data_IF_867543489470
#
_entry.id   IF_867543489470
#
_cell.length_a   1.000
_cell.length_b   1.000
_cell.length_c   1.000
_cell.angle_alpha   90.00
_cell.angle_beta   90.00
_cell.angle_gamma   90.00
#
_symmetry.space_group_name_H-M   'P 1'
#
loop_
_entity.id
_entity.type
_entity.pdbx_description
1 polymer ?
#
# COMPACT_ATOMS: atom_id res chain seq x y z
N UNK A 1 -15.77 -22.95 18.33
CA UNK A 1 -15.46 -21.76 17.94
C UNK A 1 -16.19 -21.31 16.27
N UNK A 2 -16.51 -20.02 16.20
CA UNK A 2 -16.87 -19.78 14.38
C UNK A 2 -15.95 -18.69 13.83
N UNK A 3 -15.58 -18.71 12.61
CA UNK A 3 -15.45 -17.84 11.42
C UNK A 3 -16.33 -16.72 11.50
N UNK A 4 -16.46 -15.37 11.32
CA UNK A 4 -17.27 -14.41 10.86
C UNK A 4 -16.05 -13.24 10.10
N UNK A 5 -16.50 -12.83 9.11
CA UNK A 5 -15.91 -11.82 8.03
C UNK A 5 -16.75 -10.48 7.89
N UNK A 6 -15.89 -9.44 8.17
CA UNK A 6 -16.11 -8.05 7.78
C UNK A 6 -17.29 -7.69 6.40
N UNK A 7 -18.14 -7.28 6.41
CA UNK A 7 -18.53 -6.69 4.84
C UNK A 7 -18.52 -5.27 4.22
N UNK A 8 -17.72 -4.66 5.09
CA UNK A 8 -16.81 -3.47 4.36
C UNK A 8 -15.94 -4.25 3.67
N UNK A 9 -15.62 -3.25 2.76
CA UNK A 9 -13.82 -3.27 1.83
C UNK A 9 -13.11 -3.54 2.83
N UNK A 10 -11.86 -4.94 2.61
CA UNK A 10 -11.65 -4.45 4.41
C UNK A 10 -10.32 -3.99 4.35
N UNK A 11 -9.56 -4.71 5.41
CA UNK A 11 -7.98 -3.55 5.25
C UNK A 11 -7.29 -3.82 4.36
N UNK A 12 -6.20 -2.93 4.04
CA UNK A 12 -5.25 -2.51 3.07
C UNK A 12 -4.09 -3.30 3.64
N UNK A 13 -3.67 -4.56 2.58
CA UNK A 13 -2.07 -4.45 2.85
C UNK A 13 -1.51 -3.84 1.63
N UNK A 14 -0.07 -3.51 1.37
CA UNK A 14 0.59 -2.67 0.91
C UNK A 14 2.14 -2.31 1.06
N UNK A 15 3.19 -2.46 0.06
CA UNK A 15 4.27 -1.32 0.41
C UNK A 15 4.17 -0.24 0.17
N UNK A 16 5.20 0.23 1.12
CA UNK A 16 5.22 1.73 0.43
C UNK A 16 6.53 2.41 0.23
N UNK A 17 7.19 3.08 -0.84
CA UNK A 17 8.33 3.27 -1.23
C UNK A 17 8.46 4.55 -0.42
N UNK A 18 9.93 4.93 0.79
CA UNK A 18 10.18 5.97 1.33
C UNK A 18 11.36 6.23 0.60
N UNK A 19 11.36 7.90 0.16
CA UNK A 19 12.52 8.52 -0.18
C UNK A 19 11.97 9.42 -1.23
N UNK A 20 10.80 9.25 -1.86
CA UNK A 20 10.09 10.31 -2.79
C UNK A 20 8.81 11.16 -1.81
N UNK A 21 9.82 11.89 -1.37
CA UNK A 21 8.87 13.08 0.00
C UNK A 21 8.93 14.81 -0.83
N UNK A 22 7.96 15.36 -0.96
CA UNK A 22 8.02 16.51 -1.95
C UNK A 22 8.41 17.54 -1.17
N UNK A 23 9.80 18.45 -1.70
CA UNK A 23 10.02 19.89 -0.65
C UNK A 23 9.83 20.60 -1.63
N UNK A 24 9.27 22.04 -1.59
CA UNK A 24 8.93 23.12 -2.67
C UNK A 24 10.65 23.66 -2.68
N UNK A 25 11.19 23.84 -1.26
CA UNK A 25 12.64 24.34 -1.22
C UNK A 25 13.72 23.62 -2.22
N UNK A 26 13.59 22.31 -2.43
CA UNK A 26 14.83 21.79 -3.13
C UNK A 26 14.44 21.66 -4.84
N UNK A 27 15.67 21.93 -4.79
CA UNK A 27 15.91 22.17 -6.78
C UNK A 27 14.90 20.92 -7.48
N UNK A 28 15.08 19.82 -6.94
CA UNK A 28 13.98 18.31 -7.73
C UNK A 28 12.56 18.36 -7.31
N UNK A 29 12.19 19.00 -6.53
CA UNK A 29 11.00 19.08 -5.86
C UNK A 29 10.90 18.03 -4.85
N UNK A 30 11.56 17.04 -4.58
CA UNK A 30 12.07 16.43 -3.21
C UNK A 30 12.99 16.16 -2.62
N UNK A 31 12.72 15.93 -1.30
CA UNK A 31 13.65 15.78 0.00
C UNK A 31 14.83 14.99 -0.69
N UNK A 32 14.78 14.03 -1.50
CA UNK A 32 15.99 13.50 -1.44
C UNK A 32 15.82 13.04 -3.03
N UNK A 33 16.69 14.07 -4.40
CA UNK A 33 16.68 13.70 -5.29
C UNK A 33 17.99 12.90 -6.13
N UNK A 34 18.11 12.08 -5.51
CA UNK A 34 18.61 10.88 -5.88
C UNK A 34 18.12 9.28 -5.07
N UNK A 35 16.96 9.50 -4.77
CA UNK A 35 15.82 8.79 -4.38
C UNK A 35 15.70 7.82 -5.82
N UNK A 36 16.12 6.67 -5.86
CA UNK A 36 15.76 5.79 -6.87
C UNK A 36 14.31 5.63 -7.70
N UNK A 37 13.71 5.77 -6.16
CA UNK A 37 12.22 6.17 -6.27
C UNK A 37 11.29 7.11 -6.55
N UNK A 38 12.17 7.87 -7.40
CA UNK A 38 11.94 9.04 -8.46
C UNK A 38 11.98 8.50 -9.98
N UNK A 39 12.41 7.54 -10.40
CA UNK A 39 12.32 7.41 -11.76
C UNK A 39 10.88 5.73 -11.42
N UNK A 40 10.11 5.97 -12.51
CA UNK A 40 8.80 5.49 -12.61
C UNK A 40 9.19 4.26 -13.06
N UNK A 41 10.10 3.90 -13.61
CA UNK A 41 10.91 2.48 -14.47
C UNK A 41 11.45 1.59 -13.26
N UNK A 42 11.88 2.47 -11.98
CA UNK A 42 12.57 1.78 -11.26
C UNK A 42 10.92 1.07 -9.97
N UNK A 43 10.09 1.80 -9.88
CA UNK A 43 8.91 1.54 -9.53
C UNK A 43 7.97 0.71 -9.90
N UNK A 44 7.93 0.41 -11.42
CA UNK A 44 7.31 -0.56 -12.32
C UNK A 44 7.75 -1.74 -12.12
N UNK A 45 9.14 -1.50 -12.51
CA UNK A 45 10.02 -2.97 -12.30
C UNK A 45 9.80 -3.66 -10.59
N UNK A 46 9.84 -2.94 -9.80
CA UNK A 46 9.69 -4.10 -8.64
C UNK A 46 8.04 -4.28 -8.27
N UNK A 47 7.21 -3.68 -8.98
CA UNK A 47 5.51 -4.26 -8.69
C UNK A 47 5.59 -5.33 -10.01
N UNK A 48 6.07 -5.22 -10.99
CA UNK A 48 6.13 -6.50 -12.21
C UNK A 48 6.90 -7.72 -11.58
N UNK A 49 8.20 -7.59 -10.64
CA UNK A 49 8.84 -8.74 -10.13
C UNK A 49 8.01 -9.63 -9.22
N UNK A 50 6.43 -9.27 -8.42
CA UNK A 50 5.91 -9.87 -7.69
C UNK A 50 4.57 -10.48 -8.31
N UNK A 51 5.50 -11.92 -7.86
CA UNK A 51 3.93 -12.93 -7.88
C UNK A 51 3.04 -13.36 -7.46
N UNK A 52 1.58 -11.87 -7.19
CA UNK A 52 0.83 -11.79 -6.61
C UNK A 52 0.03 -12.79 -6.69
N UNK A 53 0.16 -13.97 -7.41
CA UNK A 53 -1.55 -15.02 -7.41
C UNK A 53 -0.31 -16.27 -5.86
N UNK A 54 0.80 -16.69 -6.26
CA UNK A 54 1.56 -17.49 -5.32
C UNK A 54 1.56 -16.65 -3.94
N UNK A 55 2.02 -15.40 -4.02
CA UNK A 55 2.03 -14.58 -2.61
C UNK A 55 0.54 -14.83 -1.83
N UNK A 56 0.09 -14.75 -2.64
CA UNK A 56 -2.06 -14.61 -2.17
C UNK A 56 -1.85 -15.95 -1.79
N UNK A 57 -1.88 -16.95 -2.19
CA UNK A 57 -1.86 -18.52 -1.83
C UNK A 57 -1.13 -18.45 -0.49
N UNK A 58 0.36 -18.23 -0.66
CA UNK A 58 1.07 -18.26 0.37
C UNK A 58 0.58 -18.35 1.91
N UNK A 59 0.77 -17.19 1.82
CA UNK A 59 0.57 -15.75 2.89
C UNK A 59 -0.91 -15.43 3.64
N UNK A 60 -1.81 -15.21 2.64
CA UNK A 60 -3.29 -14.79 2.51
C UNK A 60 -4.08 -15.92 2.55
N UNK A 61 -4.35 -17.49 2.12
CA UNK A 61 -4.63 -18.57 1.64
C UNK A 61 -5.71 -18.81 0.51
N UNK A 62 -5.16 -17.30 -0.28
CA UNK A 62 -6.07 -17.09 -1.11
C UNK A 62 -7.15 -16.22 -1.06
N UNK A 63 -7.40 -15.44 0.23
CA UNK A 63 -8.21 -15.04 0.22
C UNK A 63 -8.49 -13.40 -0.11
N UNK A 64 -6.87 -12.99 -0.06
CA UNK A 64 -6.92 -11.85 -0.50
C UNK A 64 -6.93 -11.07 -1.77
N UNK A 65 -8.21 -10.31 -2.16
CA UNK A 65 -8.84 -9.59 -3.11
C UNK A 65 -7.54 -8.91 -4.21
N UNK A 66 -7.03 -8.98 -4.82
CA UNK A 66 -6.20 -8.17 -5.46
C UNK A 66 -6.34 -6.42 -5.62
N UNK A 67 -5.43 -5.39 -5.04
CA UNK A 67 -6.03 -4.29 -5.02
C UNK A 67 -5.23 -3.96 -6.61
N UNK A 68 -6.16 -2.98 -6.91
CA UNK A 68 -5.96 -2.39 -8.42
C UNK A 68 -5.41 -1.05 -7.94
N UNK A 69 -6.26 -0.42 -6.72
CA UNK A 69 -5.59 0.59 -6.81
C UNK A 69 -5.56 0.83 -4.97
N UNK A 70 -4.64 1.48 -4.37
CA UNK A 70 -4.77 1.28 -3.12
C UNK A 70 -5.98 1.73 -1.91
N UNK A 71 -5.98 3.50 -2.53
CA UNK A 71 -6.86 3.97 -1.75
C UNK A 71 -8.74 4.28 -2.21
N UNK A 72 -8.80 3.68 -3.37
CA UNK A 72 -9.53 3.33 -3.59
C UNK A 72 -10.25 2.11 -4.11
N UNK A 73 -11.56 1.70 -3.11
CA UNK A 73 -12.13 0.56 -3.50
C UNK A 73 -13.07 0.48 -4.81
N UNK A 74 -13.06 -0.83 -5.33
CA UNK A 74 -13.47 -0.47 -6.63
C UNK A 74 -14.83 -0.75 -6.67
N UNK A 75 -15.81 -0.74 -5.00
CA UNK A 75 -17.23 -0.70 -4.60
C UNK A 75 -17.32 1.15 -4.83
N UNK A 76 -16.42 1.59 -5.10
CA UNK A 76 -16.39 3.25 -5.04
C UNK A 76 -16.83 4.29 -6.41
N UNK A 77 -18.17 4.94 -6.68
CA UNK A 77 -19.07 5.02 -7.42
C UNK A 77 -18.41 5.73 -8.69
N UNK A 78 -17.12 6.40 -8.18
CA UNK A 78 -16.09 6.76 -8.82
C UNK A 78 -14.39 6.03 -9.14
N UNK A 79 -14.76 4.50 -9.30
CA UNK A 79 -14.21 3.55 -9.42
C UNK A 79 -13.71 3.68 -11.41
N UNK A 80 -12.47 3.40 -11.38
CA UNK A 80 -12.30 3.70 -13.16
C UNK A 80 -12.23 2.16 -13.47
N UNK A 81 -13.34 1.77 -14.23
CA UNK A 81 -12.81 0.57 -14.58
C UNK A 81 -11.56 0.44 -15.92
N UNK A 82 -10.94 1.22 -16.30
CA UNK A 82 -9.87 1.11 -17.14
C UNK A 82 -8.49 0.57 -16.28
N UNK A 83 -8.62 0.83 -14.96
CA UNK A 83 -7.64 0.17 -13.71
C UNK A 83 -8.10 -1.31 -13.84
N UNK A 84 -8.82 -1.82 -14.20
CA UNK A 84 -8.93 -2.86 -14.02
C UNK A 84 -8.78 -3.52 -15.52
N UNK A 85 -8.97 -3.07 -16.47
CA UNK A 85 -8.84 -3.37 -17.85
C UNK A 85 -7.16 -3.57 -18.15
N UNK A 86 -6.76 -2.38 -17.50
CA UNK A 86 -5.34 -2.10 -17.76
C UNK A 86 -3.92 -2.65 -16.98
N UNK A 87 -4.82 -3.54 -15.57
CA UNK A 87 -3.71 -3.59 -14.46
C UNK A 87 -3.20 -4.88 -14.93
N UNK A 88 -3.33 -5.91 -15.71
CA UNK A 88 -2.04 -7.10 -15.88
C UNK A 88 -1.25 -6.43 -16.92
N UNK A 89 -1.59 -5.43 -17.55
CA UNK A 89 -0.95 -5.27 -18.92
C UNK A 89 0.62 -4.04 -18.17
N UNK A 90 0.26 -3.60 -17.23
CA UNK A 90 0.57 -2.48 -16.40
C UNK A 90 1.80 -2.86 -15.50
N UNK A 91 0.64 -3.53 -14.44
CA UNK A 91 1.58 -3.96 -12.96
C UNK A 91 1.49 -5.69 -12.45
N UNK A 92 1.22 -6.39 -13.81
CA UNK A 92 1.34 -8.09 -13.79
C UNK A 92 2.33 -8.82 -13.68
N UNK A 93 2.69 -9.59 -13.30
CA UNK A 93 4.34 -10.34 -12.93
C UNK A 93 4.73 -10.91 -14.53
N UNK A 94 5.91 -10.03 -14.49
CA UNK A 94 7.16 -9.94 -15.90
C UNK A 94 7.92 -9.73 -15.12
N UNK A 95 8.85 -10.72 -14.52
CA UNK A 95 10.56 -10.84 -14.17
C UNK A 95 11.18 -10.31 -15.05
N UNK A 96 10.97 -10.57 -16.84
CA UNK A 96 11.78 -10.32 -17.82
C UNK A 96 11.84 -8.47 -17.94
N UNK A 97 10.52 -8.25 -18.12
CA UNK A 97 10.27 -7.04 -18.19
C UNK A 97 10.94 -6.19 -17.05
N UNK A 98 10.26 -6.86 -16.04
CA UNK A 98 11.03 -5.85 -14.48
C UNK A 98 12.52 -5.67 -15.11
N UNK A 99 13.17 -6.65 -15.23
CA UNK A 99 14.87 -6.16 -15.74
C UNK A 99 15.19 -5.39 -16.92
N UNK A 100 14.34 -5.34 -17.59
CA UNK A 100 14.29 -4.88 -18.86
C UNK A 100 14.10 -2.90 -18.68
N UNK A 101 12.97 -3.09 -17.38
CA UNK A 101 12.95 -1.22 -17.31
C UNK A 101 14.05 -1.31 -16.05
N UNK A 102 14.68 -1.92 -15.42
CA UNK A 102 15.92 -1.67 -14.29
C UNK A 102 16.80 -1.32 -15.66
N UNK A 103 17.13 -1.82 -16.24
CA UNK A 103 18.22 -1.87 -17.31
C UNK A 103 18.14 -0.48 -17.74
N UNK A 104 16.81 0.00 -18.42
CA UNK A 104 17.10 1.33 -19.20
C UNK A 104 17.21 2.36 -17.85
N UNK A 105 16.82 2.11 -16.93
CA UNK A 105 16.87 3.23 -15.74
C UNK A 105 18.77 2.64 -15.47
N UNK A 106 19.14 2.40 -15.73
CA UNK A 106 21.04 2.34 -15.77
C UNK A 106 21.48 0.71 -14.51
N UNK A 107 20.42 -0.11 -14.08
CA UNK A 107 20.39 -0.68 -13.18
C UNK A 107 20.67 -2.30 -13.54
N UNK A 108 21.70 -2.89 -13.20
CA UNK A 108 22.22 -4.44 -14.18
C UNK A 108 22.86 -5.11 -12.90
N UNK A 109 23.64 -6.29 -13.24
CA UNK A 109 24.10 -7.46 -12.49
C UNK A 109 24.99 -6.44 -11.76
N UNK A 110 26.22 -5.50 -12.66
CA UNK A 110 27.22 -4.81 -12.23
C UNK A 110 27.29 -3.42 -11.55
N UNK A 111 25.69 -3.34 -11.66
CA UNK A 111 25.15 -1.76 -11.07
C UNK A 111 23.99 -2.06 -10.39
N UNK A 112 23.97 -3.10 -9.43
CA UNK A 112 22.49 -3.49 -9.06
C UNK A 112 21.95 -2.04 -8.25
N UNK A 113 20.37 -2.13 -8.13
CA UNK A 113 19.51 -1.25 -7.48
C UNK A 113 19.82 -1.92 -6.28
N UNK A 114 19.98 -1.13 -5.44
CA UNK A 114 19.76 -1.40 -3.86
C UNK A 114 18.68 -0.58 -3.24
N UNK A 115 17.94 -1.40 -2.40
CA UNK A 115 16.73 -0.99 -1.04
C UNK A 115 16.85 -1.62 -0.24
N UNK A 116 16.37 -1.33 0.38
CA UNK A 116 16.57 -1.54 2.05
C UNK A 116 14.73 -1.50 2.77
N UNK A 117 14.70 -3.13 2.58
CA UNK A 117 13.55 -3.75 3.20
C UNK A 117 13.60 -3.83 4.49
N UNK A 118 12.18 -2.93 5.12
CA UNK A 118 12.19 -2.84 6.65
C UNK A 118 11.60 -3.79 6.79
N UNK A 119 12.02 -5.19 7.46
CA UNK A 119 11.74 -6.45 8.40
C UNK A 119 11.15 -5.89 9.72
N UNK A 120 9.51 -6.14 9.17
CA UNK A 120 8.86 -5.73 10.46
C UNK A 120 7.39 -6.42 10.56
N UNK A 121 6.78 -6.69 12.14
CA UNK A 121 5.91 -7.30 12.18
C UNK A 121 4.83 -6.10 12.09
N UNK A 122 3.47 -5.96 11.82
CA UNK A 122 2.23 -4.98 11.91
C UNK A 122 1.61 -5.93 13.22
N UNK A 123 0.67 -5.20 13.59
CA UNK A 123 -0.05 -5.43 14.76
C UNK A 123 -2.09 -6.32 13.59
N UNK A 124 -1.90 -5.31 12.63
CA UNK A 124 -2.43 -5.90 11.18
C UNK A 124 -2.83 -6.97 10.70
N UNK A 125 -1.36 -7.73 10.56
CA UNK A 125 -1.22 -8.25 10.15
C UNK A 125 0.05 -8.93 10.44
N UNK A 126 -0.06 -10.36 11.61
CA UNK A 126 1.33 -10.68 11.73
C UNK A 126 2.26 -11.39 10.89
N UNK A 127 1.85 -11.87 9.32
CA UNK A 127 2.80 -12.50 8.53
C UNK A 127 3.44 -11.37 7.94
N UNK A 128 3.22 -9.99 8.17
CA UNK A 128 4.08 -8.89 7.48
C UNK A 128 5.51 -9.13 7.03
N UNK A 129 6.60 -9.87 8.15
CA UNK A 129 8.10 -9.89 8.35
C UNK A 129 7.78 -10.62 7.08
N UNK A 130 7.44 -11.92 6.92
CA UNK A 130 7.78 -12.78 6.15
C UNK A 130 6.92 -12.57 4.52
N UNK A 131 5.99 -11.74 4.43
CA UNK A 131 5.39 -11.19 3.25
C UNK A 131 6.78 -10.33 3.12
N UNK A 132 6.86 -10.21 3.34
CA UNK A 132 8.49 -8.99 3.12
C UNK A 132 9.53 -9.38 2.79
N UNK A 133 10.05 -10.54 3.50
CA UNK A 133 11.38 -11.60 2.34
C UNK A 133 10.91 -11.97 1.45
N UNK A 134 9.83 -13.16 1.72
CA UNK A 134 9.45 -13.48 0.10
C UNK A 134 9.76 -12.19 -1.20
N UNK A 135 8.89 -11.25 -1.12
CA UNK A 135 9.11 -9.99 -1.87
C UNK A 135 10.41 -9.90 -2.03
N UNK A 136 11.02 -9.83 -1.38
CA UNK A 136 12.47 -9.33 -1.44
C UNK A 136 13.65 -10.73 -2.07
N UNK A 137 12.83 -11.99 -1.90
CA UNK A 137 13.26 -12.77 -2.50
C UNK A 137 13.25 -12.56 -4.11
N UNK A 138 11.40 -11.79 -4.71
CA UNK A 138 11.50 -11.84 -5.76
C UNK A 138 12.14 -10.59 -6.47
N UNK A 139 12.59 -9.71 -6.13
CA UNK A 139 12.95 -8.92 -6.49
C UNK A 139 14.70 -9.23 -6.41
N UNK A 140 15.56 -9.82 -5.77
CA UNK A 140 16.69 -10.96 -6.02
C UNK A 140 16.83 -11.82 -7.65
N UNK A 141 15.64 -12.16 -7.99
CA UNK A 141 15.45 -12.85 -9.13
C UNK A 141 15.77 -11.77 -10.64
N UNK A 142 15.56 -10.79 -10.29
CA UNK A 142 16.00 -9.50 -11.05
C UNK A 142 17.09 -8.69 -10.96
N UNK A 143 18.10 -9.02 -10.04
CA UNK A 143 19.25 -8.60 -10.19
C UNK A 143 19.31 -7.55 -9.07
N UNK A 144 18.25 -7.24 -8.24
CA UNK A 144 18.42 -5.82 -7.29
C UNK A 144 18.75 -6.39 -5.82
N UNK A 145 19.96 -5.90 -5.46
CA UNK A 145 20.22 -5.48 -4.34
C UNK A 145 19.48 -5.58 -3.12
N UNK A 146 18.08 -6.52 -2.34
CA UNK A 146 17.37 -5.91 -1.27
C UNK A 146 18.06 -6.58 0.17
N UNK A 147 18.16 -5.42 0.28
CA UNK A 147 18.63 -5.40 1.77
C UNK A 147 17.74 -5.59 2.80
N UNK A 148 17.81 -6.73 3.59
CA UNK A 148 16.56 -6.68 5.11
C UNK A 148 17.08 -6.48 5.76
N UNK A 149 16.71 -5.36 6.45
CA UNK A 149 16.60 -4.52 8.09
C UNK A 149 16.19 -4.87 9.01
N UNK A 150 16.31 -5.19 10.07
CA UNK A 150 15.83 -5.15 10.82
C UNK A 150 15.64 -3.93 11.73
N UNK A 151 14.80 -3.04 12.04
CA UNK A 151 14.69 -1.87 12.79
C UNK A 151 14.02 -1.74 13.93
N UNK A 152 14.39 -0.96 14.66
CA UNK A 152 13.62 -1.11 16.20
C UNK A 152 12.28 -0.15 15.47
N UNK A 153 11.06 -0.27 16.09
CA UNK A 153 10.15 0.37 16.11
C UNK A 153 9.96 1.87 16.00
N UNK A 154 10.52 2.08 17.04
CA UNK A 154 10.44 3.79 17.71
C UNK A 154 11.84 4.32 16.96
N UNK A 155 12.59 3.99 16.46
CA UNK A 155 13.53 4.28 15.37
C UNK A 155 13.10 4.27 14.31
N UNK A 156 12.48 3.63 13.66
CA UNK A 156 11.72 3.60 12.32
C UNK A 156 11.17 4.51 11.74
N UNK A 157 9.46 4.61 13.18
CA UNK A 157 9.09 5.60 12.94
C UNK A 157 9.76 6.93 12.84
N UNK A 158 10.83 7.43 14.00
CA UNK A 158 10.94 8.37 13.85
C UNK A 158 11.93 8.44 12.88
N UNK A 159 12.47 8.54 12.13
CA UNK A 159 12.96 8.22 10.55
C UNK A 159 11.84 8.76 9.64
N UNK A 160 11.06 7.85 9.45
CA UNK A 160 9.90 8.22 8.73
C UNK A 160 9.43 9.56 8.64
N UNK A 161 9.36 10.07 9.99
CA UNK A 161 8.11 11.13 9.88
C UNK A 161 9.34 12.23 10.08
N UNK A 162 10.38 11.94 9.96
CA UNK A 162 11.64 12.94 10.16
C UNK A 162 12.51 13.10 8.05
N UNK A 163 11.17 11.62 7.48
CA UNK A 163 11.77 11.90 5.94
C UNK A 163 13.13 11.40 6.10
N UNK A 164 13.58 11.03 6.40
CA UNK A 164 15.38 10.24 6.45
C UNK A 164 15.46 9.33 5.20
N UNK A 165 14.21 8.69 4.79
CA UNK A 165 14.82 7.17 4.05
C UNK A 165 14.96 8.16 2.68
N UNK A 166 16.01 7.21 1.78
CA UNK A 166 15.70 7.77 0.46
C UNK A 166 15.20 6.39 -0.32
N UNK A 167 15.32 5.05 -0.04
CA UNK A 167 15.17 4.02 -0.59
C UNK A 167 14.73 2.58 0.04
N UNK A 168 14.11 3.11 1.17
CA UNK A 168 13.68 2.16 1.69
C UNK A 168 12.48 1.84 1.76
N UNK A 169 11.65 0.50 1.77
CA UNK A 169 10.16 -0.13 1.38
C UNK A 169 9.85 -0.54 2.77
N UNK A 170 8.78 -0.23 2.76
CA UNK A 170 7.86 -0.64 4.53
C UNK A 170 6.71 -1.08 3.98
N UNK A 171 6.22 -2.19 5.12
CA UNK A 171 5.16 -2.72 4.94
C UNK A 171 3.90 -2.04 5.26
N UNK A 172 2.60 -1.69 4.92
CA UNK A 172 1.70 -0.82 5.65
C UNK A 172 0.19 -2.09 5.38
N UNK A 173 -0.05 -1.91 6.66
CA UNK A 173 -1.50 -2.44 6.81
C UNK A 173 -2.91 -1.63 7.50
N UNK A 174 -3.57 -1.26 6.98
CA UNK A 174 -4.54 0.10 7.17
C UNK A 174 -6.16 -0.50 6.68
N UNK A 175 -7.15 -0.37 7.14
CA UNK A 175 -8.55 0.15 6.97
C UNK A 175 -8.72 1.23 6.42
N UNK A 176 -8.04 2.87 6.75
CA UNK A 176 -8.35 3.82 6.18
C UNK A 176 -8.10 4.05 4.37
N UNK A 177 -9.28 4.29 3.63
CA UNK A 177 -9.39 4.67 2.42
C UNK A 177 -9.82 6.02 2.02
N UNK A 178 -9.92 5.82 0.71
CA UNK A 178 -10.19 7.56 0.11
C UNK A 178 -9.67 8.70 0.59
N UNK A 179 -9.91 9.84 1.28
CA UNK A 179 -9.22 11.06 1.65
C UNK A 179 -8.59 10.94 2.40
N UNK A 180 -8.66 10.04 3.46
CA UNK A 180 -8.05 9.82 4.78
C UNK A 180 -6.31 9.02 4.16
N UNK A 181 -6.72 8.00 3.48
CA UNK A 181 -5.80 7.30 2.52
C UNK A 181 -4.77 7.85 1.78
N UNK A 182 -5.31 8.98 0.89
CA UNK A 182 -4.51 9.80 0.39
C UNK A 182 -3.30 10.80 0.94
N UNK A 183 -4.72 11.34 1.92
CA UNK A 183 -4.10 12.74 3.14
C UNK A 183 -3.11 11.70 3.51
N UNK A 184 -2.89 10.59 3.88
CA UNK A 184 -1.99 10.16 5.27
C UNK A 184 -1.15 9.91 4.46
N UNK A 185 -1.04 8.52 3.22
CA UNK A 185 0.17 7.73 2.84
C UNK A 185 0.87 8.74 1.58
N UNK A 186 0.01 9.44 1.05
CA UNK A 186 1.04 9.98 -0.27
C UNK A 186 0.70 11.25 -0.56
N UNK A 187 0.59 12.17 0.32
CA UNK A 187 0.32 13.95 0.00
C UNK A 187 1.63 14.11 0.95
N UNK A 188 1.61 15.54 0.65
CA UNK A 188 2.38 16.58 1.67
C UNK A 188 2.14 17.36 2.97
N UNK A 189 0.92 17.06 3.24
CA UNK A 189 -0.24 17.57 4.33
C UNK A 189 -0.31 16.48 5.70
N UNK A 190 -0.38 17.44 6.27
CA UNK A 190 0.02 17.20 8.15
C UNK A 190 -2.00 16.10 8.34
N UNK A 191 -1.57 15.07 8.65
CA UNK A 191 -0.62 14.14 9.31
C UNK A 191 -0.18 13.83 7.80
N UNK A 192 1.28 13.62 7.73
CA UNK A 192 1.51 13.21 6.48
C UNK A 192 2.80 11.86 6.83
N UNK A 193 2.61 11.10 5.94
CA UNK A 193 2.94 9.50 6.41
C UNK A 193 4.14 9.92 5.69
N UNK A 194 5.31 8.98 5.38
CA UNK A 194 6.27 8.67 5.10
C UNK A 194 6.45 7.81 3.77
N UNK A 195 5.13 7.62 2.99
CA UNK A 195 5.08 7.32 1.67
C UNK A 195 5.35 8.06 0.28
N UNK A 196 5.56 7.76 -0.46
CA UNK A 196 6.15 8.22 -1.75
C UNK A 196 4.89 9.42 -2.56
N UNK A 197 4.69 10.62 -2.52
CA UNK A 197 4.31 11.63 -3.23
C UNK A 197 4.79 12.09 -4.07
N UNK A 198 3.17 12.14 -5.41
CA UNK A 198 3.41 12.71 -6.81
C UNK A 198 3.30 14.07 -6.59
N UNK A 199 4.35 14.60 -7.40
CA UNK A 199 4.30 16.33 -7.66
C UNK A 199 2.88 16.67 -7.97
N UNK A 200 3.02 15.65 -9.33
CA UNK A 200 1.53 16.13 -9.73
C UNK A 200 -0.36 16.16 -9.40
N UNK A 201 -0.08 15.61 -8.33
CA UNK A 201 -1.02 15.00 -7.28
C UNK A 201 -0.82 16.12 -6.24
N UNK A 202 -0.47 17.35 -6.11
CA UNK A 202 -0.27 17.48 -4.39
C UNK A 202 -1.67 18.97 -4.85
N UNK A 203 -1.81 19.43 -5.68
CA UNK A 203 -2.97 20.70 -5.86
C UNK A 203 -3.90 20.23 -5.80
N UNK A 204 -4.35 18.75 -6.39
CA UNK A 204 -5.53 18.16 -6.41
C UNK A 204 -5.72 17.67 -4.60
N UNK A 205 -4.65 17.29 -4.38
CA UNK A 205 -5.09 17.03 -2.48
C UNK A 205 -5.13 18.02 -1.42
N UNK A 206 -4.79 19.31 -2.30
CA UNK A 206 -4.84 20.46 -1.20
C UNK A 206 -6.69 21.08 -1.99
N UNK A 207 -7.26 20.84 -2.84
CA UNK A 207 -8.65 20.83 -3.41
C UNK A 207 -9.41 19.75 -2.36
N UNK A 208 -8.90 18.59 -2.38
CA UNK A 208 -9.36 17.83 -1.99
C UNK A 208 -9.79 17.92 -0.60
N UNK A 209 -8.93 18.57 0.21
CA UNK A 209 -8.83 18.78 1.70
C UNK A 209 -9.92 20.03 2.52
N UNK A 210 -10.22 20.90 1.09
CA UNK A 210 -10.85 21.99 1.33
C UNK A 210 -12.45 21.63 0.74
N UNK A 211 -12.07 21.08 -0.03
CA UNK A 211 -13.72 20.64 -0.21
C UNK A 211 -14.75 20.01 0.68
N UNK A 212 -15.77 20.77 0.58
CA UNK A 212 -16.57 19.60 1.58
C UNK A 212 -18.03 19.05 0.86
N UNK A 213 -18.07 19.01 -0.69
CA UNK A 213 -19.25 18.85 -1.08
C UNK A 213 -18.33 16.98 -1.67
N UNK A 214 -19.15 16.44 -1.16
CA UNK A 214 -18.84 15.00 -1.63
C UNK A 214 -18.65 14.71 -3.23
N UNK A 215 -19.63 14.81 -3.90
CA UNK A 215 -19.55 15.01 -5.61
C UNK A 215 -18.61 15.56 -6.28
N UNK A 216 -17.74 16.43 -5.56
CA UNK A 216 -16.89 17.06 -6.45
C UNK A 216 -15.48 16.39 -5.75
N UNK A 217 -15.50 16.06 -4.08
CA UNK A 217 -14.78 15.26 -3.91
C UNK A 217 -14.49 14.01 -5.00
N UNK A 218 -15.38 13.61 -4.96
CA UNK A 218 -15.35 12.13 -6.08
C UNK A 218 -14.67 11.91 -7.35
N UNK A 219 -15.00 13.54 -8.10
CA UNK A 219 -14.36 13.98 -9.05
C UNK A 219 -12.88 13.75 -9.13
N UNK A 220 -12.17 14.69 -7.88
CA UNK A 220 -11.12 15.04 -7.51
C UNK A 220 -9.97 13.53 -6.81
N UNK A 221 -10.97 12.48 -5.95
CA UNK A 221 -10.30 11.21 -6.13
C UNK A 221 -9.94 10.22 -7.69
N UNK A 222 -10.98 10.85 -8.45
CA UNK A 222 -11.27 10.14 -9.55
C UNK A 222 -9.55 10.32 -10.48
N UNK A 223 -9.52 11.97 -10.44
CA UNK A 223 -8.58 12.11 -10.77
C UNK A 223 -7.32 12.41 -10.38
N UNK A 224 -6.78 12.44 -8.85
CA UNK A 224 -6.00 11.85 -8.03
C UNK A 224 -5.52 10.20 -8.38
N UNK A 225 -6.53 9.31 -8.47
CA UNK A 225 -6.04 7.99 -8.77
C UNK A 225 -5.74 7.98 -10.23
N UNK A 226 -6.58 8.07 -11.33
CA UNK A 226 -6.56 8.36 -12.81
C UNK A 226 -4.69 8.89 -13.42
N UNK A 227 -4.51 10.09 -12.59
CA UNK A 227 -2.66 10.16 -12.59
C UNK A 227 -1.84 9.11 -11.78
N UNK A 228 -2.17 8.75 -10.27
CA UNK A 228 -1.56 8.22 -9.71
C UNK A 228 -1.11 6.48 -10.26
N UNK A 229 -2.45 5.99 -11.20
CA UNK A 229 -2.31 4.54 -11.24
C UNK A 229 -0.83 4.15 -13.02
N UNK A 230 -0.82 4.90 -13.43
CA UNK A 230 0.54 4.72 -14.73
C UNK A 230 1.91 5.44 -13.63
N UNK A 231 1.58 5.66 -12.32
CA UNK A 231 3.10 6.14 -11.38
C UNK A 231 3.72 5.21 -10.14
N UNK A 232 3.11 4.03 -10.06
CA UNK A 232 3.42 2.89 -9.52
C UNK A 232 4.01 3.34 -8.30
N UNK A 233 3.05 3.94 -7.46
CA UNK A 233 3.07 5.03 -5.96
C UNK A 233 3.73 4.07 -4.83
N UNK A 234 3.51 2.87 -5.14
CA UNK A 234 3.45 2.04 -3.97
C UNK A 234 3.23 0.77 -4.89
N UNK A 235 3.45 -0.45 -3.43
CA UNK A 235 2.98 -1.91 -4.29
C UNK A 235 2.09 -2.22 -4.06
N UNK A 236 0.89 -2.58 -4.55
CA UNK A 236 0.03 -3.39 -3.95
C UNK A 236 -0.33 -4.57 -3.80
N UNK A 237 -1.06 -4.89 -3.03
CA UNK A 237 -1.09 -6.32 -2.55
C UNK A 237 -2.88 -6.72 -2.54
N UNK A 238 -2.97 -6.76 -1.04
CA UNK A 238 -5.00 -6.99 -1.32
C UNK A 238 -5.54 -6.24 -0.49
N UNK A 239 -6.34 -6.34 -0.85
CA UNK A 239 -7.56 -5.98 0.02
C UNK A 239 -7.82 -7.37 1.07
N UNK A 240 -8.04 -7.32 2.17
CA UNK A 240 -8.18 -8.31 3.58
C UNK A 240 -9.70 -8.16 3.96
N UNK A 241 -10.31 -9.09 3.86
CA UNK A 241 -11.77 -9.20 5.22
C UNK A 241 -11.24 -9.17 6.71
N UNK A 242 -11.54 -8.06 7.45
CA UNK A 242 -11.28 -8.51 8.47
C UNK A 242 -12.67 -9.66 9.45
N UNK A 243 -11.28 -10.09 9.66
CA UNK A 243 -12.10 -12.07 10.28
C UNK A 243 -12.16 -11.59 11.79
N UNK A 244 -12.85 -12.48 12.61
CA UNK A 244 -12.95 -12.86 13.67
C UNK A 244 -13.26 -13.81 14.03
N UNK A 245 -12.91 -14.56 15.01
CA UNK A 245 -13.21 -15.56 15.87
C UNK A 245 -14.45 -15.86 16.92
N UNK A 246 -15.69 -16.25 16.92
CA UNK A 246 -16.61 -16.15 17.93
C UNK A 246 -16.48 -17.56 18.70
N UNK A 247 -16.59 -17.26 20.27
CA UNK A 247 -17.57 -18.28 20.41
C UNK A 247 -18.73 -18.90 20.57
N UNK A 248 -19.89 -19.22 20.11
CA UNK A 248 -21.12 -19.18 19.62
C UNK A 248 -21.40 -19.97 20.86
N UNK A 249 -20.79 -19.93 22.07
CA UNK A 249 -21.71 -20.32 23.46
C UNK A 249 -22.20 -19.15 24.22
N UNK A 250 -21.03 -17.82 23.75
CA UNK A 250 -21.47 -16.49 24.23
C UNK A 250 -22.00 -15.77 23.46
N UNK A 251 -21.36 -15.69 22.00
CA UNK A 251 -21.82 -14.73 21.18
C UNK A 251 -22.91 -15.60 20.23
N UNK A 252 -24.43 -15.25 20.09
CA UNK A 252 -25.50 -15.92 19.30
C UNK A 252 -25.25 -15.17 17.99
N UNK A 253 -24.82 -14.09 17.81
CA UNK A 253 -24.83 -12.99 16.22
C UNK A 253 -23.99 -12.13 16.59
N UNK A 254 -23.34 -12.26 15.79
CA UNK A 254 -22.18 -10.66 15.16
C UNK A 254 -22.19 -10.13 14.05
N UNK A 255 -23.05 -8.98 13.60
CA UNK A 255 -23.11 -8.45 12.17
C UNK A 255 -22.29 -7.50 12.34
N UNK A 256 -20.78 -7.98 12.17
CA UNK A 256 -19.59 -7.60 12.73
C UNK A 256 -19.42 -6.83 10.56
N UNK A 257 -19.17 -4.93 10.31
CA UNK A 257 -18.85 -4.89 9.60
C UNK A 257 -17.14 -4.67 8.98
N UNK A 258 -16.52 -4.79 10.07
CA UNK A 258 -15.00 -4.56 9.83
C UNK A 258 -14.32 -3.82 10.66
N UNK A 259 -13.28 -4.31 10.68
CA UNK A 259 -12.32 -2.85 11.42
C UNK A 259 -12.54 -1.18 10.75
N UNK A 260 -12.36 -0.23 11.61
CA UNK A 260 -12.23 0.99 11.14
C UNK A 260 -10.68 1.57 11.57
N UNK A 261 -10.76 1.50 12.74
CA UNK A 261 -9.51 2.33 13.37
C UNK A 261 -9.05 1.78 14.89
N UNK A 262 -9.58 -0.05 14.95
CA UNK A 262 -8.60 -0.84 15.96
C UNK A 262 -9.66 -2.23 15.36
N UNK A 263 -8.96 -3.86 16.11
CA UNK A 263 -9.09 -5.14 15.59
C UNK A 263 -10.58 -5.28 15.78
N UNK A 264 -11.07 -4.87 16.66
CA UNK A 264 -12.37 -5.20 17.44
C UNK A 264 -13.60 -4.03 17.39
N UNK A 265 -14.41 -3.91 16.66
CA UNK A 265 -15.35 -2.16 16.83
C UNK A 265 -16.92 -2.54 16.30
N UNK A 266 -17.89 -1.48 17.00
CA UNK A 266 -19.13 -2.35 16.62
C UNK A 266 -19.70 -2.73 17.85
N UNK A 267 -19.39 -3.29 18.94
CA UNK A 267 -19.92 -4.15 19.73
C UNK A 267 -21.54 -4.12 20.37
N UNK A 268 -21.61 -2.71 19.74
CA UNK A 268 -23.49 -2.51 19.85
C UNK A 268 -24.42 -3.42 19.21
N UNK A 269 -23.34 -4.00 17.69
CA UNK A 269 -24.02 -4.92 16.96
C UNK A 269 -23.36 -6.47 17.36
N UNK A 270 -22.85 -6.92 18.82
CA UNK A 270 -23.46 -8.42 18.85
C UNK A 270 -24.51 -8.77 19.94
N UNK A 271 -25.18 -10.12 19.34
CA UNK A 271 -25.90 -10.46 19.94
C UNK A 271 -25.48 -11.33 21.33
N UNK A 272 -25.40 -11.38 22.60
CA UNK A 272 -25.00 -12.54 23.18
C UNK A 272 -25.78 -13.66 23.21
N UNK A 273 -25.48 -15.05 23.55
CA UNK A 273 -26.39 -16.06 24.41
C UNK A 273 -27.18 -15.71 24.91
N UNK A 274 -28.81 -15.80 24.63
CA UNK A 274 -29.82 -15.69 26.34
C UNK A 274 -29.72 -17.20 27.19
N UNK A 275 -28.96 -16.90 28.14
CA UNK A 275 -29.30 -18.06 29.23
C UNK A 275 -30.92 -18.14 29.19
#
# INVERSE_FOLDING_TARGET
>A
MKLISGTLSGQRVFLSFKGAYLDSKSSCGYVHCDSPFLDRNVRQALNRAIDRDELNQAFFGGKGQKMVMNHIPPTASYWNTDWDRDFDANWGFDPAAARTLLAESGYNSDNPLEVGVEITTHAQYGQSADVLEIIAGYWSDIDVKANLLTIDTAANRSNTRAFNYKDHIGFAATASFDIQGWRVYNSHVVPRGGSLELINTGALIDQLQAEMDAAKQNVLLREIGDLAFGEYMGIYLYWIPAQLVINPEFVASYNFPGSLSAIWTHYELLKAVKK
#
